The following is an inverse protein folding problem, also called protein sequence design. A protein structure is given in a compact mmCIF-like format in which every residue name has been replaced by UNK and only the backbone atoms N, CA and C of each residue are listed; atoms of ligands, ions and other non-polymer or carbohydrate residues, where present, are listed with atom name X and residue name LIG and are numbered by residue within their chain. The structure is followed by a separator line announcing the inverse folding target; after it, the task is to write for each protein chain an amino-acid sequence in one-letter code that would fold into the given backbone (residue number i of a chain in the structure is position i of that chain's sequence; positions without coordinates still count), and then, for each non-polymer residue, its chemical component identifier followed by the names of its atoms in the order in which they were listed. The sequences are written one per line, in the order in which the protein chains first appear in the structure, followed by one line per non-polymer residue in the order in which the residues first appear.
data_IF_271859433365
#
_entry.id   IF_271859433365
#
_cell.length_a   1.000
_cell.length_b   1.000
_cell.length_c   1.000
_cell.angle_alpha   90.00
_cell.angle_beta   90.00
_cell.angle_gamma   90.00
#
_symmetry.space_group_name_H-M   'P 1'
#
loop_
_entity.id
_entity.type
_entity.pdbx_description
1 polymer ?
#
# COMPACT_ATOMS: atom_id res chain seq x y z
N UNK A 1 2.85 -6.20 14.78
CA UNK A 1 3.93 -6.60 14.07
C UNK A 1 3.97 -7.22 12.63
N UNK A 2 5.01 -7.01 11.96
CA UNK A 2 5.35 -7.40 11.03
C UNK A 2 4.84 -9.45 11.29
N UNK A 3 6.01 -9.83 11.73
CA UNK A 3 5.86 -11.39 12.01
C UNK A 3 4.32 -11.89 12.80
N UNK A 4 3.49 -11.36 13.38
CA UNK A 4 2.31 -11.53 14.01
C UNK A 4 0.82 -11.17 12.78
N UNK A 5 1.32 -10.96 11.72
CA UNK A 5 0.28 -10.08 10.87
C UNK A 5 -0.51 -11.55 10.39
N UNK A 6 -1.56 -11.06 10.01
CA UNK A 6 -1.95 -11.83 8.88
C UNK A 6 -2.51 -11.32 7.17
N UNK A 7 -2.11 -9.89 7.20
CA UNK A 7 -2.18 -8.75 6.39
C UNK A 7 -1.38 -7.97 6.13
N UNK A 8 -0.40 -7.76 5.26
CA UNK A 8 0.30 -6.83 5.05
C UNK A 8 0.19 -5.46 4.24
N UNK A 9 -0.39 -4.40 4.49
CA UNK A 9 -0.87 -2.82 3.87
C UNK A 9 0.90 -2.80 3.37
N UNK A 10 1.25 -2.28 2.17
CA UNK A 10 1.94 -1.56 1.18
C UNK A 10 1.47 -0.93 0.06
N UNK A 11 2.33 0.08 -0.26
CA UNK A 11 2.14 1.12 -1.35
C UNK A 11 3.23 1.15 -2.21
N UNK A 12 2.83 1.05 -3.29
CA UNK A 12 3.77 0.95 -4.80
C UNK A 12 3.51 2.17 -5.62
N UNK A 13 3.99 3.25 -5.18
CA UNK A 13 4.21 4.49 -5.28
C UNK A 13 4.56 4.93 -7.23
N UNK A 14 4.25 4.39 -7.95
CA UNK A 14 4.76 3.96 -9.37
C UNK A 14 3.73 4.43 -10.57
N UNK A 15 3.57 5.31 -11.86
CA UNK A 15 2.65 5.91 -12.73
C UNK A 15 3.46 6.02 -14.02
N UNK A 16 4.36 5.37 -14.18
CA UNK A 16 5.39 5.58 -15.00
C UNK A 16 4.93 5.24 -16.41
N UNK A 17 3.95 4.88 -16.58
CA UNK A 17 3.28 4.24 -18.26
C UNK A 17 2.49 5.16 -18.48
N UNK A 18 1.93 5.91 -17.15
CA UNK A 18 0.36 6.80 -16.96
C UNK A 18 0.80 7.85 -18.24
N UNK A 19 -0.25 8.25 -19.63
CA UNK A 19 0.27 9.55 -20.22
C UNK A 19 -0.54 10.40 -20.42
N UNK A 20 -2.45 9.99 -20.21
CA UNK A 20 -2.89 11.02 -20.20
C UNK A 20 -3.42 11.61 -18.93
N UNK A 21 -3.61 10.98 -17.53
CA UNK A 21 -3.84 11.28 -16.23
C UNK A 21 -2.85 11.02 -15.12
N UNK A 22 -1.36 11.89 -14.76
CA UNK A 22 -0.52 11.36 -13.98
C UNK A 22 -1.30 11.96 -12.45
N UNK A 23 -0.61 10.88 -11.77
CA UNK A 23 -1.42 11.42 -10.08
C UNK A 23 -1.22 10.09 -9.16
N UNK A 24 -1.41 9.16 -9.71
CA UNK A 24 -1.62 7.68 -8.93
C UNK A 24 -0.58 7.34 -8.16
N UNK A 25 0.85 7.89 -8.14
CA UNK A 25 2.18 7.33 -7.17
C UNK A 25 2.05 8.34 -5.93
N UNK A 26 0.81 9.27 -5.73
CA UNK A 26 0.50 10.22 -4.73
C UNK A 26 -0.62 9.38 -3.99
N UNK A 27 -1.55 8.20 -4.38
CA UNK A 27 -2.72 7.71 -3.91
C UNK A 27 -2.01 6.74 -2.72
N UNK A 28 -0.85 6.18 -2.50
CA UNK A 28 -0.68 5.51 -1.09
C UNK A 28 -0.76 6.36 -0.16
N UNK A 29 0.47 7.28 -0.42
CA UNK A 29 0.18 8.22 0.84
C UNK A 29 -1.05 9.06 0.83
N UNK A 30 -1.73 9.28 0.04
CA UNK A 30 -2.98 10.02 -0.09
C UNK A 30 -4.21 9.57 1.28
N UNK A 31 -3.81 8.22 0.94
CA UNK A 31 -4.80 7.17 1.18
C UNK A 31 -4.59 6.72 2.60
N UNK A 32 -3.09 6.81 3.39
CA UNK A 32 -3.03 7.06 4.69
C UNK A 32 -3.18 8.10 5.33
N UNK A 33 -3.25 9.35 4.89
CA UNK A 33 -3.23 10.64 5.50
C UNK A 33 -4.88 10.74 5.45
N UNK A 34 -5.86 9.88 4.61
CA UNK A 34 -7.31 10.47 4.82
C UNK A 34 -7.82 9.17 5.90
N UNK A 35 -7.13 8.00 6.01
CA UNK A 35 -7.63 7.24 6.65
C UNK A 35 -7.96 7.36 8.41
N UNK A 36 -6.79 8.38 8.46
CA UNK A 36 -6.82 8.85 10.15
C UNK A 36 -8.61 9.27 10.37
N UNK A 37 -9.60 9.45 9.51
CA UNK A 37 -11.15 10.49 9.85
C UNK A 37 -11.55 8.84 9.06
N UNK A 38 -10.82 7.91 9.16
CA UNK A 38 -12.11 6.93 8.75
C UNK A 38 -12.37 5.76 10.25
N UNK A 39 -13.54 5.39 10.40
CA UNK A 39 -13.93 4.90 11.50
C UNK A 39 -13.43 3.14 11.26
N UNK A 40 -13.04 3.23 12.33
CA UNK A 40 -12.51 1.42 13.23
C UNK A 40 -13.92 0.61 12.37
N UNK A 41 -14.64 0.81 12.76
CA UNK A 41 -16.02 -0.39 12.91
C UNK A 41 -16.52 0.00 11.27
N UNK A 42 -16.88 -1.50 11.09
CA UNK A 42 -17.78 -1.67 9.51
C UNK A 42 -19.13 -2.12 10.00
N UNK A 43 -20.24 -1.56 9.80
CA UNK A 43 -21.64 -1.84 9.96
C UNK A 43 -22.09 -2.82 8.89
N UNK A 44 -21.30 -3.19 7.55
CA UNK A 44 -21.43 -3.85 6.71
C UNK A 44 -21.32 -5.57 7.12
N UNK A 45 -19.83 -5.61 7.62
CA UNK A 45 -19.06 -6.75 8.36
C UNK A 45 -19.32 -7.22 9.53
N UNK A 46 -20.31 -5.69 10.20
CA UNK A 46 -20.71 -5.80 11.52
C UNK A 46 -18.95 -6.42 12.50
N UNK A 47 -18.04 -5.80 12.22
CA UNK A 47 -16.44 -5.91 12.82
C UNK A 47 -16.23 -4.75 13.01
N UNK A 48 -14.95 -4.81 14.19
CA UNK A 48 -14.06 -3.93 14.47
C UNK A 48 -12.27 -3.84 13.21
N UNK A 49 -12.11 -2.82 12.74
CA UNK A 49 -10.85 -3.13 12.45
C UNK A 49 -9.64 -3.47 12.95
N UNK A 50 -9.55 -3.68 14.87
CA UNK A 50 -8.56 -4.18 15.60
C UNK A 50 -8.33 -5.72 15.61
N UNK A 51 -9.41 -6.21 15.53
CA UNK A 51 -9.97 -7.86 15.28
C UNK A 51 -8.75 -8.28 14.18
N UNK A 52 -8.15 -7.44 13.27
CA UNK A 52 -7.67 -8.13 12.30
C UNK A 52 -6.05 -7.75 12.75
N UNK A 53 -5.52 -8.51 12.40
CA UNK A 53 -3.54 -8.47 13.04
C UNK A 53 -3.31 -7.86 11.10
N UNK A 54 -3.36 -6.68 11.25
CA UNK A 54 -2.45 -5.98 9.72
C UNK A 54 -1.13 -5.51 10.04
N UNK A 55 -0.31 -5.24 9.30
CA UNK A 55 0.77 -4.22 9.13
C UNK A 55 1.38 -3.28 8.16
N UNK A 56 1.30 -2.35 8.28
CA UNK A 56 1.56 -1.57 7.47
C UNK A 56 3.10 -1.23 7.19
N UNK A 57 3.50 -1.68 5.91
CA UNK A 57 4.78 -2.03 5.59
C UNK A 57 5.24 -0.06 5.28
N UNK A 58 4.22 0.58 4.62
CA UNK A 58 4.61 2.01 4.55
C UNK A 58 5.02 1.84 2.49
N UNK A 59 5.40 2.50 2.39
CA UNK A 59 5.63 2.64 0.75
C UNK A 59 7.04 2.26 0.23
N UNK A 60 7.13 1.18 -0.67
CA UNK A 60 8.31 0.55 -1.20
C UNK A 60 9.05 2.02 -2.39
N UNK A 61 10.57 1.85 -2.29
CA UNK A 61 11.16 2.83 -2.95
C UNK A 61 11.42 2.67 -4.49
N UNK A 62 10.74 3.07 -5.02
CA UNK A 62 10.34 2.76 -6.64
C UNK A 62 11.94 3.64 -7.20
N UNK A 63 12.35 3.12 -8.26
CA UNK A 63 13.08 4.47 -9.51
C UNK A 63 12.74 4.65 -10.17
N UNK A 64 12.90 5.88 -10.14
CA UNK A 64 11.72 6.79 -11.13
C UNK A 64 12.44 6.60 -12.63
N UNK A 65 11.26 6.71 -13.37
CA UNK A 65 11.39 6.45 -15.05
C UNK A 65 11.78 4.80 -15.57
N UNK A 66 12.02 3.82 -14.98
CA UNK A 66 12.03 2.81 -15.04
C UNK A 66 10.72 1.77 -14.72
N UNK A 67 10.35 1.22 -15.48
CA UNK A 67 9.07 0.34 -15.26
C UNK A 67 9.56 -1.03 -15.32
N UNK A 68 10.87 -1.47 -15.43
CA UNK A 68 10.91 -3.32 -15.57
C UNK A 68 11.80 -2.83 -13.90
N UNK A 69 12.68 -1.83 -14.01
CA UNK A 69 13.72 -2.27 -12.35
C UNK A 69 12.30 -2.10 -11.43
N UNK A 70 11.77 -1.00 -11.75
CA UNK A 70 10.32 -1.16 -10.65
C UNK A 70 9.37 -2.66 -10.08
N UNK A 71 9.61 -3.53 -11.58
CA UNK A 71 8.47 -4.34 -11.16
C UNK A 71 9.30 -5.44 -10.64
N UNK A 72 10.54 -5.34 -10.68
CA UNK A 72 11.98 -6.45 -10.51
C UNK A 72 11.79 -6.02 -8.74
N UNK A 73 12.02 -4.42 -8.31
CA UNK A 73 11.78 -4.54 -6.91
C UNK A 73 10.37 -4.73 -6.01
N UNK A 74 9.11 -4.89 -6.48
CA UNK A 74 7.91 -4.88 -6.41
C UNK A 74 7.96 -6.66 -6.43
N UNK A 75 8.54 -7.07 -6.98
CA UNK A 75 8.61 -8.58 -7.12
C UNK A 75 9.37 -8.83 -5.60
N UNK A 76 10.81 -8.46 -5.18
CA UNK A 76 11.79 -9.21 -4.58
C UNK A 76 11.26 -8.36 -3.49
N UNK A 77 10.06 -7.68 -2.75
CA UNK A 77 9.65 -7.08 -2.03
C UNK A 77 8.46 -8.54 -1.55
N UNK A 78 7.73 -8.81 -2.52
CA UNK A 78 6.38 -9.23 -1.95
C UNK A 78 6.83 -10.74 -1.80
N UNK A 79 8.31 -10.43 -2.45
CA UNK A 79 8.80 -12.72 -2.30
C UNK A 79 9.43 -12.36 -0.81
N UNK A 80 9.71 -11.41 0.12
CA UNK A 80 10.36 -11.10 1.56
C UNK A 80 8.74 -10.84 2.76
N UNK A 81 7.98 -10.43 2.23
CA UNK A 81 6.69 -10.26 2.87
C UNK A 81 5.64 -11.60 3.19
#
# INVERSE_FOLDING_TARGET
NFEESCVVLYGMPMEWTASYRPGSRFGPARIREVSIGLEEYSPYLDRELDEVKYFDAGDIPLPFGNPQRSLDLIEEFVKKV
#
